data_IF_046829921571
#
_entry.id   IF_046829921571
#
_cell.length_a   1.000
_cell.length_b   1.000
_cell.length_c   1.000
_cell.angle_alpha   90.00
_cell.angle_beta   90.00
_cell.angle_gamma   90.00
#
_symmetry.space_group_name_H-M   'P 1'
#
loop_
_entity.id
_entity.type
_entity.pdbx_description
1 polymer ?
#
# COMPACT_ATOMS: atom_id res chain seq x y z
N UNK A 1 -12.85 24.85 -6.82
CA UNK A 1 -11.55 23.82 -7.37
C UNK A 1 -11.84 22.92 -6.59
N UNK A 2 -12.41 21.22 -7.05
CA UNK A 2 -12.27 20.80 -5.90
C UNK A 2 -11.46 19.49 -5.47
N UNK A 3 -10.77 20.06 -4.49
CA UNK A 3 -9.62 19.13 -3.70
C UNK A 3 -10.39 17.56 -3.68
N UNK A 4 -9.93 17.13 -3.79
CA UNK A 4 -10.20 15.50 -4.11
C UNK A 4 -9.96 14.66 -2.87
N UNK A 5 -10.67 14.33 -2.18
CA UNK A 5 -11.04 13.65 -0.40
C UNK A 5 -9.86 12.58 -0.73
N UNK A 6 -9.08 12.92 0.21
CA UNK A 6 -7.59 12.12 0.66
C UNK A 6 -8.67 11.53 1.67
N UNK A 7 -8.90 9.75 0.60
CA UNK A 7 -9.48 8.92 1.08
C UNK A 7 -8.61 7.61 1.73
N UNK A 8 -8.36 7.75 3.26
CA UNK A 8 -7.61 6.35 3.97
C UNK A 8 -8.92 5.88 4.27
N UNK A 9 -8.43 4.89 3.35
CA UNK A 9 -9.08 3.72 3.55
C UNK A 9 -8.28 2.36 3.99
N UNK A 10 -8.66 1.57 4.73
CA UNK A 10 -8.33 0.30 5.33
C UNK A 10 -8.89 -0.56 5.46
N UNK A 11 -8.81 -1.36 4.71
CA UNK A 11 -10.30 -2.55 4.00
C UNK A 11 -9.22 -3.96 4.96
N UNK A 12 -10.25 -4.35 5.71
CA UNK A 12 -9.84 -5.64 6.09
C UNK A 12 -10.73 -6.72 4.86
N UNK A 13 -10.11 -7.62 4.56
CA UNK A 13 -10.10 -8.52 4.14
C UNK A 13 -9.43 -10.23 4.54
N UNK A 14 -11.00 -11.11 4.19
CA UNK A 14 -10.57 -12.73 4.03
C UNK A 14 -10.83 -13.83 3.50
N UNK A 15 -10.07 -14.78 3.07
CA UNK A 15 -10.34 -16.01 2.44
C UNK A 15 -9.57 -17.29 2.63
N UNK A 16 -10.21 -18.25 3.54
CA UNK A 16 -10.07 -19.11 3.87
C UNK A 16 -9.18 -18.68 5.50
N UNK A 17 -8.60 -19.21 5.45
CA UNK A 17 -7.12 -18.79 6.38
C UNK A 17 -6.30 -17.63 6.52
N UNK A 18 -6.72 -17.15 5.60
CA UNK A 18 -5.46 -15.80 4.58
C UNK A 18 -6.81 -14.47 5.74
N UNK A 19 -6.12 -13.76 5.97
CA UNK A 19 -6.44 -12.53 6.97
C UNK A 19 -5.31 -11.21 6.38
N UNK A 20 -5.83 -10.21 5.12
CA UNK A 20 -5.26 -9.01 5.11
C UNK A 20 -6.16 -8.12 5.61
N UNK A 21 -4.82 -6.49 6.11
CA UNK A 21 -5.28 -5.51 6.21
C UNK A 21 -4.59 -4.91 4.33
N UNK A 22 -5.58 -3.97 3.88
CA UNK A 22 -5.33 -3.51 2.74
C UNK A 22 -5.23 -1.91 2.67
N UNK A 23 -4.40 -1.26 3.46
CA UNK A 23 -3.87 0.53 2.99
C UNK A 23 -4.36 0.83 1.72
N UNK A 24 -4.92 1.89 1.42
CA UNK A 24 -4.98 2.16 -0.43
C UNK A 24 -4.20 3.61 -0.08
N UNK A 25 -3.64 3.75 -1.11
CA UNK A 25 -2.40 5.22 -1.55
C UNK A 25 -2.94 5.40 -2.97
N UNK A 26 -3.37 6.64 -3.24
CA UNK A 26 -3.33 7.02 -4.89
C UNK A 26 -2.41 7.92 -5.02
N UNK A 27 -1.49 8.78 -4.47
CA UNK A 27 -0.36 9.17 -4.65
C UNK A 27 -0.41 10.21 -5.52
N UNK A 28 -1.68 11.13 -5.18
CA UNK A 28 -2.31 12.19 -5.91
C UNK A 28 -1.23 13.61 -5.43
N UNK A 29 -0.69 13.48 -4.66
CA UNK A 29 0.14 14.44 -4.35
C UNK A 29 0.87 15.35 -5.12
N UNK A 30 1.40 16.55 -4.60
CA UNK A 30 2.58 16.77 -5.47
C UNK A 30 3.91 16.88 -5.41
N UNK A 31 4.27 15.56 -4.68
CA UNK A 31 5.38 14.73 -4.73
C UNK A 31 5.36 13.65 -4.21
N UNK A 32 5.89 12.40 -5.48
CA UNK A 32 5.54 11.22 -5.27
C UNK A 32 6.33 11.10 -3.44
N UNK A 33 7.79 11.75 -3.41
CA UNK A 33 8.58 11.10 -2.64
C UNK A 33 7.71 11.64 -0.95
N UNK A 34 7.37 12.61 -1.04
CA UNK A 34 6.22 12.79 -0.28
C UNK A 34 4.94 12.18 0.55
N UNK A 35 4.53 11.59 -0.73
CA UNK A 35 3.68 10.62 -0.68
C UNK A 35 4.05 9.47 -0.13
N UNK A 36 5.06 8.84 -0.31
CA UNK A 36 5.75 7.53 -0.45
C UNK A 36 6.51 7.46 0.90
N UNK A 37 6.77 8.77 1.41
CA UNK A 37 7.39 9.41 3.12
C UNK A 37 6.09 8.84 3.91
N UNK A 38 4.93 9.44 3.84
CA UNK A 38 3.54 9.26 4.53
C UNK A 38 3.07 7.89 4.78
N UNK A 39 3.25 7.43 3.56
CA UNK A 39 2.20 5.78 3.10
C UNK A 39 3.63 4.88 4.16
N UNK A 40 4.54 5.07 4.05
CA UNK A 40 5.47 4.39 4.78
C UNK A 40 5.95 4.47 6.54
N UNK A 41 5.45 6.09 6.76
CA UNK A 41 4.94 6.05 8.17
C UNK A 41 3.49 6.07 8.39
N UNK A 42 2.88 5.51 7.55
CA UNK A 42 1.43 5.52 8.32
C UNK A 42 1.78 3.86 8.15
N UNK A 43 1.68 3.16 7.44
CA UNK A 43 2.30 1.86 6.79
C UNK A 43 2.66 0.93 7.93
N UNK A 44 3.85 1.31 9.00
CA UNK A 44 4.83 0.98 10.05
C UNK A 44 3.75 0.87 11.27
N UNK A 45 2.92 2.50 11.43
CA UNK A 45 2.29 2.72 12.50
C UNK A 45 1.11 1.47 12.65
N UNK A 46 0.65 1.13 11.59
CA UNK A 46 -0.82 -0.03 11.26
C UNK A 46 -0.20 -1.03 11.54
N UNK A 47 1.17 -1.29 10.66
CA UNK A 47 1.75 -2.76 10.93
C UNK A 47 1.85 -3.05 12.56
N UNK A 48 2.75 -2.22 13.72
CA UNK A 48 3.29 -2.38 14.83
C UNK A 48 1.65 -2.46 15.34
N UNK A 49 0.83 -2.04 15.11
CA UNK A 49 -0.76 -2.09 15.80
C UNK A 49 -1.88 -3.43 15.80
N UNK A 50 -1.34 -3.90 14.33
CA UNK A 50 -1.54 -4.85 13.91
C UNK A 50 -1.04 -6.33 14.50
N UNK A 51 0.28 -6.15 14.50
CA UNK A 51 1.19 -7.01 14.98
C UNK A 51 0.97 -7.61 16.53
N UNK A 52 0.69 -6.43 17.66
CA UNK A 52 -0.25 -6.50 18.76
C UNK A 52 -1.20 -7.06 18.38
N UNK A 53 -2.37 -6.89 17.90
CA UNK A 53 -3.79 -6.64 18.16
C UNK A 53 -4.68 -7.97 17.38
N UNK A 54 -4.00 -8.37 16.19
CA UNK A 54 -4.67 -8.87 14.87
C UNK A 54 -3.19 -10.25 14.53
N UNK A 55 -2.03 -10.79 15.47
CA UNK A 55 -1.00 -10.83 14.49
C UNK A 55 -1.32 -11.49 13.43
N UNK A 56 -1.98 -12.35 12.95
CA UNK A 56 -2.36 -12.98 12.10
C UNK A 56 -2.63 -12.99 11.03
N UNK A 57 -2.85 -11.17 10.43
CA UNK A 57 -3.36 -10.19 9.96
C UNK A 57 -2.43 -9.76 8.96
N UNK A 58 -2.15 -9.58 7.90
CA UNK A 58 -0.81 -9.10 6.77
C UNK A 58 -1.24 -7.95 6.71
N UNK A 59 -0.74 -6.88 6.64
CA UNK A 59 -0.94 -5.45 6.48
C UNK A 59 -0.43 -5.67 4.53
N UNK A 60 -1.32 -5.20 3.34
CA UNK A 60 -0.57 -4.42 2.51
C UNK A 60 -0.77 -3.25 2.20
N UNK A 61 -0.26 -2.83 1.63
CA UNK A 61 -0.35 -0.99 0.47
C UNK A 61 -0.42 -1.01 -0.51
N UNK A 62 -1.64 -1.26 -1.10
CA UNK A 62 -2.28 -0.83 -2.12
C UNK A 62 -1.63 0.33 -2.79
N UNK A 63 -1.52 0.02 -4.10
CA UNK A 63 -1.27 1.62 -5.08
C UNK A 63 -1.55 1.37 -6.25
N UNK A 64 -1.80 2.40 -7.33
CA UNK A 64 -2.19 2.13 -8.83
C UNK A 64 -0.56 1.34 -9.93
N UNK A 65 -1.29 0.46 -11.06
CA UNK A 65 -0.05 0.47 -11.40
C UNK A 65 0.80 1.35 -11.92
N UNK A 66 0.53 2.75 -12.49
CA UNK A 66 0.84 3.73 -12.51
C UNK A 66 1.99 3.72 -11.33
N UNK A 67 1.29 3.99 -10.07
CA UNK A 67 2.05 4.56 -9.18
C UNK A 67 3.47 3.33 -8.71
N UNK A 68 3.13 1.90 -8.83
CA UNK A 68 4.02 1.01 -9.34
C UNK A 68 5.21 0.88 -10.15
N UNK A 69 5.18 1.53 -11.28
CA UNK A 69 5.88 1.67 -12.28
C UNK A 69 7.17 2.90 -12.07
N UNK A 70 6.38 3.73 -11.69
CA UNK A 70 6.88 5.63 -11.07
C UNK A 70 7.52 5.26 -10.22
N UNK A 71 7.41 4.12 -8.96
CA UNK A 71 8.41 4.70 -7.76
C UNK A 71 8.40 2.90 -7.22
N UNK A 72 7.71 1.92 -7.40
CA UNK A 72 8.10 0.99 -6.89
C UNK A 72 9.07 0.21 -7.97
N UNK A 73 9.25 0.42 -9.00
CA UNK A 73 10.21 0.16 -10.19
C UNK A 73 11.43 0.54 -10.21
N UNK A 74 11.59 1.95 -9.89
CA UNK A 74 12.92 3.14 -9.17
C UNK A 74 13.33 2.25 -8.30
N UNK A 75 14.69 2.77 -8.21
CA UNK A 75 16.03 2.46 -6.76
C UNK A 75 15.14 2.25 -5.39
N UNK A 76 14.65 3.19 -5.09
CA UNK A 76 13.97 3.57 -3.53
C UNK A 76 12.87 2.89 -3.06
N UNK A 77 12.03 2.49 -4.30
CA UNK A 77 11.11 1.65 -4.10
C UNK A 77 11.56 0.17 -3.94
N UNK A 78 12.25 0.04 -5.08
CA UNK A 78 13.35 -1.39 -5.12
C UNK A 78 14.13 -1.80 -3.64
N UNK A 79 14.78 -0.75 -3.41
CA UNK A 79 15.29 -0.97 -2.22
C UNK A 79 14.26 -1.17 -0.86
N UNK A 80 13.04 -0.60 -0.92
CA UNK A 80 12.02 -0.81 -0.09
C UNK A 80 11.48 -2.13 0.48
N UNK A 81 11.08 -2.46 -1.13
CA UNK A 81 10.96 -4.07 -0.92
C UNK A 81 11.81 -4.83 -1.05
N UNK A 82 12.78 -5.01 -1.23
CA UNK A 82 14.06 -6.05 -1.20
C UNK A 82 14.57 -6.17 0.37
N UNK A 83 14.09 -4.92 1.20
CA UNK A 83 14.29 -4.68 2.44
C UNK A 83 13.10 -5.54 3.49
N UNK A 84 12.03 -5.88 2.58
CA UNK A 84 10.89 -6.68 3.44
C UNK A 84 10.45 -5.29 4.09
N UNK A 85 10.15 -3.97 3.60
CA UNK A 85 9.39 -2.60 4.68
C UNK A 85 8.20 -2.51 4.33
N UNK A 86 7.67 -3.29 3.17
CA UNK A 86 6.18 -3.17 2.64
C UNK A 86 6.04 -3.99 2.05
N UNK A 87 4.73 -4.46 2.39
CA UNK A 87 4.05 -5.69 1.47
C UNK A 87 2.99 -4.92 0.50
N UNK A 88 3.19 -5.00 -0.64
CA UNK A 88 2.51 -4.57 -1.75
C UNK A 88 1.54 -4.74 -2.36
N UNK A 89 0.26 -4.38 -3.26
CA UNK A 89 -0.63 -4.84 -4.08
C UNK A 89 -0.47 -3.70 -4.93
N UNK A 90 -0.23 -4.00 -6.23
CA UNK A 90 -0.36 -3.02 -7.36
C UNK A 90 -1.95 -3.77 -8.10
N UNK A 91 -2.53 -2.59 -8.59
CA UNK A 91 -3.99 -2.96 -8.96
C UNK A 91 -4.25 -1.82 -10.12
N UNK A 92 -4.76 -2.34 -11.06
CA UNK A 92 -5.52 -1.64 -12.21
C UNK A 92 -6.83 -0.74 -11.90
N UNK A 93 -6.93 0.03 -12.07
CA UNK A 93 -7.81 0.63 -11.37
C UNK A 93 -8.95 0.93 -12.36
N UNK A 94 -8.72 1.07 -13.93
CA UNK A 94 -9.90 1.05 -15.07
C UNK A 94 -10.28 -0.59 -15.24
N UNK A 95 -9.37 -1.32 -15.16
CA UNK A 95 -9.87 -2.71 -15.33
C UNK A 95 -10.36 -3.22 -14.03
N UNK A 96 -10.44 -2.89 -12.79
CA UNK A 96 -10.88 -3.09 -11.56
C UNK A 96 -9.93 -4.31 -11.25
N UNK A 97 -8.81 -4.33 -11.42
CA UNK A 97 -7.79 -6.25 -11.29
C UNK A 97 -6.73 -5.79 -10.31
N UNK A 98 -6.17 -6.88 -9.83
CA UNK A 98 -5.14 -6.45 -8.89
C UNK A 98 -3.92 -7.28 -10.13
N UNK A 99 -3.07 -6.50 -10.02
CA UNK A 99 -2.12 -6.99 -11.52
C UNK A 99 -0.26 -7.35 -10.50
N UNK A 100 -0.39 -7.15 -9.58
CA UNK A 100 0.76 -8.15 -8.60
C UNK A 100 0.61 -8.01 -7.21
N UNK A 101 0.92 -9.14 -6.60
CA UNK A 101 1.38 -9.01 -5.24
C UNK A 101 2.83 -9.19 -4.74
N UNK A 102 2.94 -8.10 -3.70
CA UNK A 102 4.55 -8.82 -3.44
C UNK A 102 4.57 -8.68 -1.73
N UNK A 103 4.72 -9.75 -1.27
CA UNK A 103 4.63 -10.22 0.24
C UNK A 103 6.83 -9.87 0.36
#
# INVERSE_FOLDING_TARGET
>A
MNGEQKIYLLVAAEKEEIKIAVEVKSFVGKSDMNDLEKALGQYILYHDILAEREPKRTLYLAVTKRVFNDIFEEPIGKLLLKNNRLNLIAFDPIKEVIVKWIP
#
